data_IF_241701184078
#
_entry.id   IF_241701184078
#
_cell.length_a   1.000
_cell.length_b   1.000
_cell.length_c   1.000
_cell.angle_alpha   90.00
_cell.angle_beta   90.00
_cell.angle_gamma   90.00
#
_symmetry.space_group_name_H-M   'P 1'
#
loop_
_entity.id
_entity.type
_entity.pdbx_description
1 polymer ?
#
# COMPACT_ATOMS: atom_id res chain seq x y z
N UNK A 1 5.02 -15.91 -16.83
CA UNK A 1 5.43 -14.95 -17.24
C UNK A 1 4.61 -14.04 -18.17
N UNK A 2 4.37 -12.70 -16.97
CA UNK A 2 3.36 -11.58 -17.51
C UNK A 2 4.10 -10.63 -18.28
N UNK A 3 4.63 -10.95 -19.69
CA UNK A 3 5.26 -9.16 -20.30
C UNK A 3 4.55 -8.76 -21.09
N UNK A 4 2.91 -8.08 -20.53
CA UNK A 4 2.48 -7.34 -21.43
C UNK A 4 2.96 -6.20 -20.91
N UNK A 5 4.07 -5.27 -21.51
CA UNK A 5 4.80 -3.94 -21.27
C UNK A 5 3.45 -3.35 -21.46
N UNK A 6 2.78 -2.63 -20.56
CA UNK A 6 1.90 -2.08 -20.32
C UNK A 6 2.56 -0.62 -21.00
N UNK A 7 2.11 0.20 -22.17
CA UNK A 7 2.94 1.57 -22.27
C UNK A 7 2.50 2.36 -21.56
N UNK A 8 3.63 3.64 -21.62
CA UNK A 8 3.47 4.41 -20.83
C UNK A 8 5.13 4.42 -19.54
N UNK A 9 4.96 5.69 -18.78
CA UNK A 9 5.97 5.77 -17.74
C UNK A 9 5.58 5.56 -16.82
N UNK A 10 6.18 4.95 -15.72
CA UNK A 10 5.66 5.18 -14.26
C UNK A 10 6.81 5.77 -13.52
N UNK A 11 6.26 6.63 -12.39
CA UNK A 11 7.28 6.46 -11.24
C UNK A 11 7.26 5.78 -10.34
N UNK A 12 7.04 5.11 -9.70
CA UNK A 12 7.04 3.95 -9.01
C UNK A 12 6.24 2.75 -9.48
N UNK A 13 7.28 1.75 -8.97
CA UNK A 13 6.55 0.25 -9.04
C UNK A 13 6.65 -0.88 -8.05
N UNK A 14 5.45 -1.53 -7.39
CA UNK A 14 5.66 -2.36 -6.59
C UNK A 14 5.22 -3.73 -7.38
N UNK A 15 5.39 -4.85 -6.54
CA UNK A 15 5.43 -6.01 -6.61
C UNK A 15 4.83 -6.59 -5.47
N UNK A 16 3.82 -7.49 -5.59
CA UNK A 16 2.94 -8.55 -4.71
C UNK A 16 2.88 -9.90 -4.98
N UNK A 17 2.20 -10.91 -4.39
CA UNK A 17 2.28 -12.21 -5.26
C UNK A 17 2.03 -12.67 -5.79
N UNK A 18 1.03 -11.85 -6.61
CA UNK A 18 0.68 -12.33 -7.66
C UNK A 18 0.11 -11.17 -8.99
N UNK A 19 0.33 -9.92 -8.49
CA UNK A 19 -0.07 -8.98 -9.32
C UNK A 19 1.42 -7.62 -8.59
N UNK A 20 1.07 -6.52 -9.78
CA UNK A 20 2.34 -5.67 -9.36
C UNK A 20 1.28 -4.23 -9.93
N UNK A 21 1.74 -3.23 -8.69
CA UNK A 21 1.53 -1.68 -9.30
C UNK A 21 2.16 -0.83 -9.53
N UNK A 22 1.76 0.48 -10.44
CA UNK A 22 2.59 1.33 -10.16
C UNK A 22 2.08 2.24 -10.30
N UNK A 23 2.60 3.78 -10.26
CA UNK A 23 2.66 5.20 -10.19
C UNK A 23 2.47 5.74 -11.24
N UNK A 24 2.05 6.11 -12.35
CA UNK A 24 2.34 6.68 -13.81
C UNK A 24 2.56 8.66 -13.16
N UNK A 25 3.04 9.36 -14.11
CA UNK A 25 3.31 10.63 -14.00
C UNK A 25 1.31 11.53 -14.03
N UNK A 26 1.19 11.96 -13.02
CA UNK A 26 0.41 12.46 -12.15
C UNK A 26 -0.66 11.80 -11.17
N UNK A 27 0.37 10.82 -10.79
CA UNK A 27 -0.21 9.82 -9.46
C UNK A 27 -1.24 9.06 -9.33
N UNK A 28 -1.86 8.77 -10.75
CA UNK A 28 -2.34 7.67 -10.83
C UNK A 28 -1.73 5.99 -10.96
N UNK A 29 -2.46 5.00 -9.75
CA UNK A 29 -2.22 4.02 -10.05
C UNK A 29 -2.96 3.51 -10.58
N UNK A 30 -2.06 2.30 -11.39
CA UNK A 30 -2.48 1.26 -12.19
C UNK A 30 -1.71 -0.03 -11.56
N UNK A 31 -2.88 -1.65 -11.57
CA UNK A 31 -2.51 -2.46 -10.91
C UNK A 31 -2.60 -3.68 -12.38
N UNK A 32 -1.97 -4.35 -12.22
CA UNK A 32 -2.22 -5.53 -13.48
C UNK A 32 -1.75 -7.08 -12.61
N UNK A 33 -2.38 -8.33 -12.90
CA UNK A 33 -2.25 -9.48 -12.09
C UNK A 33 -3.93 -9.17 -11.20
N UNK A 34 -3.38 -10.29 -10.16
CA UNK A 34 -4.90 -11.12 -9.24
C UNK A 34 -5.09 -9.63 -8.17
N UNK A 35 -5.50 -8.75 -8.63
CA UNK A 35 -5.96 -7.73 -7.60
C UNK A 35 -7.16 -6.80 -7.96
N UNK A 36 -7.85 -6.71 -6.67
CA UNK A 36 -8.63 -5.67 -7.48
C UNK A 36 -8.49 -4.09 -7.76
N UNK A 37 -9.29 -3.30 -8.28
CA UNK A 37 -8.77 -2.27 -9.02
C UNK A 37 -8.15 -1.19 -8.03
N UNK A 38 -7.55 -0.42 -8.32
CA UNK A 38 -7.27 0.81 -6.98
C UNK A 38 -8.28 1.99 -7.05
N UNK A 39 -8.45 1.96 -5.59
CA UNK A 39 -9.44 3.60 -5.66
C UNK A 39 -9.07 4.81 -6.37
N UNK A 40 -9.83 5.29 -6.87
CA UNK A 40 -9.59 6.90 -7.72
C UNK A 40 -9.24 7.63 -6.94
N UNK A 41 -8.03 7.96 -7.09
CA UNK A 41 -7.00 9.50 -6.38
C UNK A 41 -5.90 9.78 -7.30
N UNK A 42 -5.03 10.70 -6.50
CA UNK A 42 -3.75 10.83 -6.98
C UNK A 42 -3.36 10.47 -6.00
N UNK A 43 -2.03 9.99 -6.07
CA UNK A 43 -1.06 8.97 -5.26
C UNK A 43 0.40 9.59 -5.12
N UNK A 44 1.27 9.69 -4.20
CA UNK A 44 2.60 9.89 -4.04
C UNK A 44 3.52 8.37 -3.57
N UNK A 45 2.54 7.58 -3.41
CA UNK A 45 3.27 6.23 -2.93
C UNK A 45 2.32 5.34 -3.18
N UNK A 46 2.85 3.65 -3.39
CA UNK A 46 2.18 3.04 -3.23
C UNK A 46 3.14 1.50 -2.84
N UNK A 47 2.60 0.71 -2.03
CA UNK A 47 3.20 -0.63 -2.01
C UNK A 47 2.35 -1.87 -1.86
N UNK A 48 2.67 -2.96 -2.15
CA UNK A 48 1.88 -4.25 -2.09
C UNK A 48 2.42 -5.02 -1.87
N UNK A 49 1.50 -5.85 -1.24
CA UNK A 49 1.43 -7.30 0.30
C UNK A 49 1.32 -8.65 -0.74
N UNK A 50 0.69 -8.83 0.12
CA UNK A 50 0.31 -10.50 -0.58
C UNK A 50 -0.79 -10.78 -1.31
N UNK A 51 -2.01 -10.16 -1.09
CA UNK A 51 -3.55 -10.18 -2.13
C UNK A 51 -3.70 -8.77 -1.62
N UNK A 52 -3.43 -7.49 -0.39
CA UNK A 52 -3.85 -6.03 -0.77
C UNK A 52 -2.79 -5.26 -0.70
N UNK A 53 -2.91 -4.04 -1.78
CA UNK A 53 -2.34 -2.62 -1.60
C UNK A 53 -2.74 -1.54 -0.86
N UNK A 54 -1.94 -0.83 -0.57
CA UNK A 54 -1.69 0.28 -0.08
C UNK A 54 -1.15 1.45 -0.72
N UNK A 55 -1.65 2.54 -0.12
CA UNK A 55 -1.15 3.84 -1.25
C UNK A 55 -1.55 5.08 0.10
N UNK A 56 -0.59 5.57 -0.50
CA UNK A 56 -0.80 7.55 0.66
C UNK A 56 -1.04 8.55 -0.95
N UNK A 57 -2.38 9.01 -0.54
CA UNK A 57 -2.93 9.58 -1.47
C UNK A 57 -2.30 11.44 -1.06
N UNK A 58 -1.81 12.19 -2.23
CA UNK A 58 -1.18 13.51 -2.29
C UNK A 58 -1.69 14.79 -1.16
N UNK A 59 -2.99 14.09 -0.55
CA UNK A 59 -3.26 14.77 1.09
C UNK A 59 -2.63 14.11 2.04
N UNK A 60 -2.09 13.14 2.09
CA UNK A 60 -1.58 12.12 3.28
C UNK A 60 -2.21 11.42 3.67
N UNK A 61 -3.70 11.18 3.09
CA UNK A 61 -4.82 10.01 3.29
C UNK A 61 -4.54 8.50 2.91
N UNK A 62 -4.11 7.54 3.90
CA UNK A 62 -3.88 6.41 3.11
C UNK A 62 -5.22 5.80 2.30
N UNK A 63 -5.15 4.70 1.74
CA UNK A 63 -6.39 3.91 1.01
C UNK A 63 -5.24 2.31 0.69
N UNK A 64 -6.82 1.56 1.38
CA UNK A 64 -6.09 -0.10 0.73
C UNK A 64 -7.03 -0.69 0.15
N UNK A 65 -6.88 -1.83 -0.37
CA UNK A 65 -7.46 -2.63 -1.13
C UNK A 65 -7.45 -3.70 -1.00
N UNK A 66 -8.12 -4.57 -1.59
CA UNK A 66 -7.43 -6.51 -2.03
C UNK A 66 -8.18 -6.92 -0.42
N UNK A 67 -7.67 -8.18 -0.34
CA UNK A 67 -7.56 -8.91 1.15
C UNK A 67 -7.69 -8.29 2.45
N UNK A 68 -8.88 -8.26 2.83
CA UNK A 68 -9.27 -7.50 4.74
C UNK A 68 -9.41 -8.33 5.09
N UNK A 69 -9.30 -9.87 5.41
CA UNK A 69 -9.68 -10.58 6.37
C UNK A 69 -8.53 -10.60 7.74
N UNK A 70 -7.62 -9.87 7.53
CA UNK A 70 -6.79 -9.48 8.96
C UNK A 70 -7.00 -8.23 9.47
N UNK A 71 -8.05 -7.48 8.27
CA UNK A 71 -7.90 -5.78 8.57
C UNK A 71 -6.93 -5.27 7.75
N UNK A 72 -5.70 -5.76 7.13
CA UNK A 72 -4.99 -5.11 6.58
C UNK A 72 -5.15 -4.11 5.55
N UNK A 73 -5.94 -4.14 4.87
CA UNK A 73 -6.83 -3.10 4.18
C UNK A 73 -7.94 -1.72 4.65
N UNK A 74 -7.79 -1.95 6.09
CA UNK A 74 -8.23 -1.16 6.73
C UNK A 74 -7.20 -0.09 7.68
N UNK A 75 -6.81 1.12 6.88
CA UNK A 75 -5.47 1.77 7.55
C UNK A 75 -6.41 2.70 9.47
N UNK A 76 -5.51 2.91 9.93
CA UNK A 76 -6.25 3.39 10.51
C UNK A 76 -6.32 5.12 10.24
N UNK A 77 -7.25 6.26 10.61
CA UNK A 77 -7.12 7.15 10.42
C UNK A 77 -6.28 8.45 10.60
N UNK A 78 -6.07 8.99 10.21
CA UNK A 78 -4.70 10.38 10.08
C UNK A 78 -4.45 10.34 8.72
N UNK A 79 -3.17 11.20 8.92
CA UNK A 79 -2.04 11.64 7.24
C UNK A 79 -1.15 10.93 7.46
N UNK A 80 -0.31 10.31 6.46
CA UNK A 80 1.04 8.99 6.55
C UNK A 80 1.88 10.36 5.05
N UNK A 81 2.56 9.50 5.68
CA UNK A 81 3.91 10.28 4.48
C UNK A 81 4.64 8.78 3.87
N UNK A 82 4.27 7.92 4.39
CA UNK A 82 4.50 6.47 3.52
C UNK A 82 3.86 5.38 4.24
N UNK A 83 3.44 4.48 3.27
CA UNK A 83 3.07 3.08 4.05
C UNK A 83 3.82 1.56 3.34
N UNK A 84 3.89 0.45 4.30
CA UNK A 84 4.48 -0.37 3.71
C UNK A 84 3.51 -1.86 3.79
N UNK A 85 3.17 -2.79 2.65
CA UNK A 85 2.71 -4.00 2.60
C UNK A 85 3.73 -4.86 2.99
N UNK A 86 2.90 -5.71 3.68
CA UNK A 86 3.81 -6.95 3.86
C UNK A 86 3.09 -8.06 3.66
N UNK A 87 3.16 -9.59 4.18
CA UNK A 87 1.91 -10.49 3.97
C UNK A 87 0.54 -10.31 4.06
N UNK A 88 0.17 -10.31 5.73
CA UNK A 88 -0.99 -9.40 6.05
C UNK A 88 -0.95 -8.78 6.94
N UNK A 89 -0.01 -7.46 7.08
CA UNK A 89 -0.37 -6.68 7.67
C UNK A 89 0.18 -5.08 6.83
N UNK A 90 0.38 -3.78 7.46
CA UNK A 90 0.56 -2.76 7.06
C UNK A 90 1.05 -2.22 7.68
N UNK A 91 1.87 -1.47 7.57
CA UNK A 91 3.01 -0.82 8.50
C UNK A 91 3.15 0.91 7.69
N UNK A 92 2.96 1.64 8.63
CA UNK A 92 3.08 3.10 7.78
C UNK A 92 3.52 4.45 8.94
N UNK A 93 4.50 5.16 8.62
CA UNK A 93 4.48 6.63 9.19
C UNK A 93 3.93 7.40 8.87
N UNK A 94 3.15 7.93 9.96
CA UNK A 94 2.41 9.29 10.63
C UNK A 94 3.26 10.72 9.91
N UNK A 95 2.66 11.48 9.44
CA UNK A 95 2.85 12.69 9.34
C UNK A 95 3.46 13.61 10.63
N UNK A 96 3.15 12.93 12.05
CA UNK A 96 3.74 13.27 13.35
C UNK A 96 5.10 12.56 13.82
N UNK A 97 5.29 11.96 12.50
CA UNK A 97 6.86 10.72 12.58
C UNK A 97 6.28 9.83 13.48
N UNK A 98 5.27 9.29 13.92
CA UNK A 98 5.07 8.15 14.74
C UNK A 98 4.89 7.00 13.59
N UNK A 99 4.70 6.21 14.15
CA UNK A 99 4.67 4.42 13.19
C UNK A 99 3.21 3.93 13.19
N UNK A 100 2.66 3.61 12.46
CA UNK A 100 1.12 2.67 12.78
C UNK A 100 1.46 1.34 11.92
N UNK A 101 1.17 0.35 12.51
CA UNK A 101 0.92 -0.96 12.17
C UNK A 101 -0.50 -1.53 12.70
N UNK A 102 -0.95 -2.35 11.39
CA UNK A 102 -2.27 -2.66 11.50
C UNK A 102 -2.77 -4.23 10.31
N UNK A 103 -3.68 -4.71 10.72
CA UNK A 103 -3.75 -6.10 9.90
C UNK A 103 -3.52 -7.17 11.13
N UNK A 104 -3.02 -8.15 10.13
CA UNK A 104 -2.62 -9.58 11.51
C UNK A 104 -1.71 -9.18 12.09
N UNK A 105 -1.27 -9.37 13.86
CA UNK A 105 -1.07 -9.18 15.09
C UNK A 105 -0.05 -10.50 15.37
N UNK A 106 -0.22 -11.27 14.72
CA UNK A 106 0.45 -12.68 15.00
C UNK A 106 2.20 -12.42 14.80
N UNK A 107 2.67 -13.20 15.59
CA UNK A 107 4.10 -12.82 16.14
C UNK A 107 4.61 -11.54 15.99
N UNK A 108 3.95 -10.56 17.01
CA UNK A 108 4.57 -9.09 16.91
C UNK A 108 4.33 -8.39 15.91
N UNK A 109 4.10 -9.01 14.67
CA UNK A 109 3.83 -7.91 12.95
C UNK A 109 3.05 -7.02 13.35
N UNK A 110 2.84 -6.25 14.10
CA UNK A 110 2.27 -4.55 14.51
C UNK A 110 2.45 -4.43 15.59
N UNK A 111 3.57 -4.82 16.24
CA UNK A 111 4.08 -3.93 17.44
C UNK A 111 5.19 -3.28 16.89
N UNK A 112 5.18 -1.70 17.49
CA UNK A 112 5.99 -1.23 17.24
C UNK A 112 7.42 -0.45 17.83
N UNK A 113 8.36 -1.12 18.22
CA UNK A 113 9.46 -0.53 19.18
C UNK A 113 8.90 0.90 19.74
N UNK A 114 8.79 0.33 20.95
CA UNK A 114 8.89 1.89 21.97
C UNK A 114 10.49 2.58 21.82
N UNK A 115 9.69 4.33 21.35
CA UNK A 115 11.06 4.87 21.62
C UNK A 115 11.81 5.66 20.58
N UNK A 116 11.03 5.75 19.08
CA UNK A 116 11.36 6.38 18.14
C UNK A 116 10.95 8.05 18.05
#
# INVERSE_FOLDING_TARGET
GQSTALGGTFTQVTAGYQYSCGIRPGGLIECWGSIAAPPAGTYVGVSAGHAHACAVRTDGVPKCWGNNASGQATPPSGTFTSVVAADQHTCGMRTNGTIACWGDASRGATSVPAGL
#
